data_IF_086348457123
#
_entry.id   IF_086348457123
#
_cell.length_a   1.000
_cell.length_b   1.000
_cell.length_c   1.000
_cell.angle_alpha   90.00
_cell.angle_beta   90.00
_cell.angle_gamma   90.00
#
_symmetry.space_group_name_H-M   'P 1'
#
loop_
_entity.id
_entity.type
_entity.pdbx_description
1 polymer ?
#
# COMPACT_ATOMS: atom_id res chain seq x y z
N UNK A 1 23.40 33.21 58.76
CA UNK A 1 23.82 32.36 57.87
C UNK A 1 23.06 31.27 57.38
N UNK A 2 22.40 30.86 56.52
CA UNK A 2 21.63 30.15 55.52
C UNK A 2 22.91 29.83 55.09
N UNK A 3 23.32 28.10 54.50
CA UNK A 3 23.86 27.35 53.77
C UNK A 3 22.39 27.22 52.74
N UNK A 4 22.59 27.65 51.38
CA UNK A 4 22.32 27.48 50.31
C UNK A 4 22.38 25.85 49.83
N UNK A 5 21.93 24.84 49.87
CA UNK A 5 21.95 23.86 48.63
C UNK A 5 21.89 23.71 47.38
N UNK A 6 23.09 23.97 46.68
CA UNK A 6 22.81 23.90 45.23
C UNK A 6 22.89 22.35 45.22
N UNK A 7 21.48 22.52 44.61
CA UNK A 7 21.25 20.73 43.97
C UNK A 7 21.47 21.21 42.74
N UNK A 8 22.82 20.40 42.52
CA UNK A 8 23.08 19.87 41.25
C UNK A 8 22.30 18.73 40.20
N UNK A 9 21.77 19.27 39.70
CA UNK A 9 20.76 19.00 38.48
C UNK A 9 21.61 17.81 37.33
N UNK A 10 22.47 16.84 37.66
CA UNK A 10 23.05 15.66 37.01
C UNK A 10 22.01 16.39 35.34
N UNK A 11 22.45 16.52 34.60
CA UNK A 11 22.00 16.51 33.18
C UNK A 11 22.64 14.91 32.29
N UNK A 12 21.26 13.94 33.27
CA UNK A 12 21.56 12.47 32.63
C UNK A 12 21.81 12.34 31.54
N UNK A 13 22.54 11.71 31.02
CA UNK A 13 22.85 11.83 29.26
C UNK A 13 21.67 10.80 28.62
N UNK A 14 20.56 11.53 27.53
CA UNK A 14 19.69 11.45 27.00
C UNK A 14 20.54 10.18 26.10
N UNK A 15 20.17 8.91 27.13
CA UNK A 15 20.23 7.20 26.93
C UNK A 15 20.61 7.01 25.18
N UNK A 16 21.66 6.90 24.76
CA UNK A 16 22.05 6.51 23.14
C UNK A 16 20.50 5.93 22.70
N UNK A 17 20.32 6.00 21.15
CA UNK A 17 18.90 5.29 21.10
C UNK A 17 18.89 3.85 20.43
N UNK A 18 18.31 2.87 21.49
CA UNK A 18 18.19 1.57 21.41
C UNK A 18 17.67 1.09 20.18
N UNK A 19 17.59 1.77 18.78
CA UNK A 19 17.25 1.48 17.82
C UNK A 19 18.61 2.71 17.23
N UNK A 20 19.34 1.59 16.68
CA UNK A 20 20.26 2.17 15.17
C UNK A 20 19.34 1.36 14.10
N UNK A 21 18.83 2.37 12.81
CA UNK A 21 18.87 1.68 11.76
C UNK A 21 19.72 0.68 11.05
N UNK A 22 19.18 -0.24 10.65
CA UNK A 22 20.16 -1.27 9.52
C UNK A 22 20.86 -0.63 8.50
N UNK A 23 22.05 -0.73 8.14
CA UNK A 23 22.81 -0.01 6.85
C UNK A 23 22.19 -0.30 6.00
N UNK A 24 22.37 1.27 5.46
CA UNK A 24 21.63 0.97 3.81
C UNK A 24 21.60 0.02 2.68
N UNK A 25 20.82 -0.30 1.79
CA UNK A 25 20.64 -1.99 1.63
C UNK A 25 21.47 -1.71 0.40
N UNK A 26 22.53 -2.95 0.16
CA UNK A 26 23.30 -3.11 -1.27
C UNK A 26 22.30 -2.59 -2.53
N UNK A 27 22.73 -1.83 -2.71
CA UNK A 27 21.96 -1.99 -4.69
C UNK A 27 21.90 -2.74 -5.54
N UNK A 28 22.34 -4.26 -5.22
CA UNK A 28 22.49 -5.10 -6.26
C UNK A 28 23.14 -5.83 -5.22
N UNK A 29 22.30 -7.16 -4.23
CA UNK A 29 22.80 -8.15 -3.96
C UNK A 29 22.58 -9.36 -4.24
N UNK A 30 23.26 -10.27 -5.29
CA UNK A 30 22.32 -11.56 -6.03
C UNK A 30 22.88 -12.47 -5.05
N UNK A 31 23.41 -12.85 -3.75
CA UNK A 31 23.19 -13.61 -3.14
C UNK A 31 21.93 -13.78 -2.25
N UNK A 32 20.59 -12.39 -2.36
CA UNK A 32 19.34 -13.04 -2.14
C UNK A 32 18.98 -13.77 -3.01
N UNK A 33 18.90 -14.31 -4.05
CA UNK A 33 18.12 -15.29 -4.62
C UNK A 33 18.35 -16.77 -4.09
N UNK A 34 19.67 -16.84 -3.49
CA UNK A 34 19.76 -18.36 -3.05
C UNK A 34 19.30 -18.17 -1.64
N UNK A 35 18.23 -16.89 -0.51
CA UNK A 35 18.05 -17.03 0.77
C UNK A 35 16.38 -17.56 0.78
N UNK A 36 16.26 -18.49 1.51
CA UNK A 36 14.81 -19.10 1.23
C UNK A 36 14.04 -17.89 1.99
N UNK A 37 13.80 -17.51 2.77
CA UNK A 37 13.23 -16.24 3.19
C UNK A 37 12.98 -15.39 2.02
N UNK A 38 13.80 -15.14 0.87
CA UNK A 38 13.53 -14.59 -0.38
C UNK A 38 12.35 -15.12 -1.00
N UNK A 39 12.58 -16.10 -1.47
CA UNK A 39 11.06 -16.54 -1.77
C UNK A 39 10.19 -16.89 -1.16
N UNK A 40 9.94 -16.58 0.27
CA UNK A 40 8.81 -16.43 1.09
C UNK A 40 8.34 -15.45 1.40
N UNK A 41 8.99 -14.25 1.25
CA UNK A 41 9.11 -13.15 0.91
C UNK A 41 8.35 -12.55 -0.54
N UNK A 42 8.24 -13.14 -1.60
CA UNK A 42 7.96 -13.30 -2.93
C UNK A 42 6.40 -14.10 -2.76
N UNK A 43 6.31 -15.39 -2.21
CA UNK A 43 5.09 -15.63 -2.19
C UNK A 43 4.12 -15.09 -1.02
N UNK A 44 4.52 -14.37 0.11
CA UNK A 44 3.51 -13.18 0.50
C UNK A 44 3.42 -11.71 0.32
N UNK A 45 4.03 -11.55 -0.55
CA UNK A 45 4.20 -10.24 -1.80
C UNK A 45 2.62 -10.66 -2.40
N UNK A 46 2.63 -11.82 -3.09
CA UNK A 46 1.75 -12.50 -4.18
C UNK A 46 0.35 -12.59 -3.68
N UNK A 47 0.50 -13.29 -2.53
CA UNK A 47 -0.89 -13.78 -1.83
C UNK A 47 -1.60 -12.55 -1.36
N UNK A 48 -0.44 -11.88 -0.92
CA UNK A 48 -1.17 -10.47 -0.03
C UNK A 48 -1.91 -9.66 -1.35
N UNK A 49 -1.24 -9.25 -2.21
CA UNK A 49 -1.94 -8.79 -3.65
C UNK A 49 -3.10 -9.54 -4.44
N UNK A 50 -2.69 -10.55 -4.28
CA UNK A 50 -4.12 -11.22 -4.57
C UNK A 50 -5.05 -11.31 -3.74
N UNK A 51 -5.56 -11.45 -2.61
CA UNK A 51 -6.32 -11.12 -1.22
C UNK A 51 -6.69 -9.80 -1.23
N UNK A 52 -6.25 -8.84 -1.23
CA UNK A 52 -6.21 -7.41 -1.80
C UNK A 52 -6.85 -6.85 -3.17
N UNK A 53 -6.73 -7.43 -4.10
CA UNK A 53 -7.41 -7.33 -5.21
C UNK A 53 -8.94 -8.45 -5.56
N UNK A 54 -8.44 -9.18 -4.58
CA UNK A 54 -9.96 -9.95 -4.70
C UNK A 54 -11.08 -9.61 -3.63
N UNK A 55 -10.43 -9.25 -2.64
CA UNK A 55 -11.83 -8.75 -1.17
C UNK A 55 -12.24 -7.22 -1.96
N UNK A 56 -10.99 -6.09 -2.63
CA UNK A 56 -11.81 -4.53 -3.11
C UNK A 56 -12.34 -4.95 -4.32
N UNK A 57 -11.95 -5.12 -5.41
CA UNK A 57 -12.77 -5.57 -6.50
C UNK A 57 -14.42 -6.46 -6.27
N UNK A 58 -14.45 -7.59 -5.78
CA UNK A 58 -15.55 -7.96 -5.10
C UNK A 58 -16.49 -6.98 -4.49
N UNK A 59 -15.98 -6.18 -2.99
CA UNK A 59 -16.82 -5.48 -2.79
C UNK A 59 -17.39 -4.31 -3.76
N UNK A 60 -16.36 -3.51 -4.79
CA UNK A 60 -17.25 -2.80 -5.51
C UNK A 60 -18.45 -3.56 -6.40
N UNK A 61 -17.87 -4.25 -6.80
CA UNK A 61 -19.29 -4.91 -7.42
C UNK A 61 -20.09 -5.20 -7.24
N UNK A 62 -19.86 -6.42 -5.96
CA UNK A 62 -21.23 -6.48 -4.67
C UNK A 62 -22.28 -4.96 -4.73
N UNK A 63 -21.27 -3.76 -4.55
CA UNK A 63 -21.93 -2.57 -4.28
C UNK A 63 -22.21 -2.16 -5.57
N UNK A 64 -22.53 -2.09 -6.68
CA UNK A 64 -22.64 -1.63 -7.67
C UNK A 64 -23.81 -2.29 -8.19
N UNK A 65 -23.72 -3.40 -7.74
CA UNK A 65 -24.66 -4.42 -8.59
C UNK A 65 -25.97 -4.30 -7.26
N UNK A 66 -26.10 -4.00 -6.00
CA UNK A 66 -26.82 -3.69 -5.06
C UNK A 66 -27.71 -2.39 -5.23
N UNK A 67 -26.70 -1.15 -5.77
CA UNK A 67 -26.87 0.20 -6.01
C UNK A 67 -27.75 0.46 -7.55
N UNK A 68 -27.78 -0.87 -8.10
CA UNK A 68 -28.42 -0.74 -9.16
C UNK A 68 -30.52 -0.67 -9.08
N UNK A 69 -30.47 -0.74 -8.45
CA UNK A 69 -32.20 -1.46 -7.69
C UNK A 69 -32.39 -0.54 -6.28
N UNK A 70 -31.56 -0.26 -5.68
CA UNK A 70 -31.60 0.43 -4.64
C UNK A 70 -30.35 1.40 -4.02
N UNK A 71 -30.91 2.69 -4.45
CA UNK A 71 -29.36 4.23 -4.06
C UNK A 71 -28.99 3.75 -2.80
N UNK A 72 -29.83 3.50 -1.46
CA UNK A 72 -29.18 3.06 -0.47
C UNK A 72 -28.77 1.94 0.65
N UNK A 73 -28.96 1.10 -0.84
CA UNK A 73 -28.46 -0.69 -0.44
C UNK A 73 -27.19 -0.53 -0.97
N UNK A 74 -26.64 -1.42 0.51
CA UNK A 74 -25.33 -2.61 0.40
C UNK A 74 -24.57 -1.51 1.49
N UNK A 75 -23.11 -1.74 1.16
CA UNK A 75 -22.39 -1.34 2.03
C UNK A 75 -21.66 -0.33 1.41
N UNK A 76 -22.07 0.68 0.55
CA UNK A 76 -22.21 2.42 0.41
C UNK A 76 -20.67 2.40 0.12
N UNK A 77 -20.39 3.43 -0.68
CA UNK A 77 -18.94 3.64 -0.96
C UNK A 77 -17.69 3.87 0.16
N UNK A 78 -18.47 4.18 1.48
CA UNK A 78 -17.78 4.14 2.78
C UNK A 78 -17.49 2.67 3.09
N UNK A 79 -18.32 1.21 2.99
CA UNK A 79 -17.42 0.35 2.84
C UNK A 79 -16.46 0.07 1.98
N UNK A 80 -16.38 0.28 0.39
CA UNK A 80 -15.41 0.37 -0.48
C UNK A 80 -14.05 0.96 -0.13
N UNK A 81 -14.26 2.22 0.66
CA UNK A 81 -12.60 2.63 1.33
C UNK A 81 -12.91 2.03 2.43
N UNK A 82 -13.36 1.51 3.31
CA UNK A 82 -13.44 0.50 4.12
C UNK A 82 -12.75 -0.53 3.83
N UNK A 83 -13.16 -1.51 2.95
CA UNK A 83 -12.41 -2.75 1.76
C UNK A 83 -10.88 -2.19 1.66
N UNK A 84 -10.75 -1.24 0.89
CA UNK A 84 -9.44 -0.72 0.47
C UNK A 84 -7.96 -0.69 1.42
N UNK A 85 -8.68 0.24 2.36
CA UNK A 85 -7.95 1.43 3.74
C UNK A 85 -7.84 -0.24 4.56
N UNK A 86 -8.61 -0.73 4.98
CA UNK A 86 -8.80 -2.11 5.61
C UNK A 86 -7.77 -3.41 5.54
N UNK A 87 -8.34 -3.59 4.11
CA UNK A 87 -7.33 -4.78 3.36
C UNK A 87 -5.75 -4.64 3.78
N UNK A 88 -5.43 -3.30 3.14
CA UNK A 88 -3.98 -2.77 3.33
C UNK A 88 -3.34 -2.75 4.94
N UNK A 89 -4.33 -2.30 5.70
CA UNK A 89 -4.27 -2.33 7.45
C UNK A 89 -3.90 -4.18 7.60
N UNK A 90 -4.50 -5.11 7.22
CA UNK A 90 -4.56 -6.55 7.71
C UNK A 90 -3.55 -6.88 6.79
N UNK A 91 -3.25 -7.06 6.09
CA UNK A 91 -2.12 -7.56 5.22
C UNK A 91 -1.06 -6.92 5.50
N UNK A 92 -0.47 -5.78 5.71
CA UNK A 92 0.54 -5.48 6.26
C UNK A 92 0.98 -5.67 7.28
N UNK A 93 -0.39 -5.95 8.62
CA UNK A 93 0.45 -6.54 9.62
C UNK A 93 0.82 -7.47 9.80
N UNK A 94 -0.16 -8.41 9.04
CA UNK A 94 0.01 -10.23 8.62
C UNK A 94 1.53 -10.02 7.65
N UNK A 95 1.83 -9.35 6.89
CA UNK A 95 2.88 -9.37 6.10
C UNK A 95 4.29 -8.34 6.13
N UNK A 96 4.32 -7.73 7.39
CA UNK A 96 5.53 -6.96 7.54
C UNK A 96 6.52 -7.58 8.37
N UNK A 97 6.34 -9.22 8.74
CA UNK A 97 7.28 -10.03 9.39
C UNK A 97 7.86 -10.81 8.59
N UNK A 98 7.34 -11.21 7.49
CA UNK A 98 7.94 -12.10 6.45
C UNK A 98 8.28 -11.21 4.90
N UNK A 99 7.88 -10.27 4.50
CA UNK A 99 8.48 -9.41 3.43
C UNK A 99 8.28 -8.06 3.35
N UNK A 100 8.17 -7.32 4.55
CA UNK A 100 7.99 -5.97 4.23
C UNK A 100 6.45 -5.48 4.67
N UNK A 101 5.41 -5.79 3.59
CA UNK A 101 4.24 -5.52 3.34
C UNK A 101 4.17 -4.58 2.46
N UNK A 102 5.11 -4.35 1.00
CA UNK A 102 4.52 -3.56 0.42
C UNK A 102 3.73 -3.94 -0.75
N UNK A 103 3.07 -5.06 -1.21
CA UNK A 103 1.41 -4.91 -1.67
C UNK A 103 1.52 -3.57 -2.89
N UNK A 104 2.52 -3.26 -3.03
CA UNK A 104 2.22 -2.16 -4.20
C UNK A 104 3.35 -1.70 -4.96
N UNK A 105 3.52 -1.53 -6.52
CA UNK A 105 4.95 -1.61 -6.95
C UNK A 105 5.64 0.08 -6.80
N UNK A 106 4.65 0.94 -6.13
CA UNK A 106 5.44 2.24 -5.95
C UNK A 106 5.64 2.35 -4.30
N UNK A 107 4.72 1.70 -3.93
CA UNK A 107 5.75 1.20 -2.24
C UNK A 107 6.87 0.71 -2.46
N UNK A 108 6.81 0.02 -2.79
CA UNK A 108 8.94 -1.21 -3.03
C UNK A 108 9.72 -0.34 -3.96
N UNK A 109 9.13 0.42 -5.19
CA UNK A 109 9.98 1.68 -5.63
C UNK A 109 10.56 2.57 -4.65
N UNK A 110 9.58 3.32 -3.71
CA UNK A 110 10.39 4.19 -2.49
C UNK A 110 11.17 3.91 -2.07
N UNK A 111 10.58 2.30 -1.38
CA UNK A 111 11.55 1.87 -0.56
C UNK A 111 13.16 1.51 -0.82
N UNK A 112 13.09 1.21 -2.46
CA UNK A 112 14.68 0.91 -3.11
C UNK A 112 15.08 2.27 -3.53
N UNK A 113 14.38 3.69 -3.79
CA UNK A 113 15.03 4.73 -3.76
C UNK A 113 16.09 5.10 -2.59
N UNK A 114 15.06 5.12 -1.11
CA UNK A 114 15.27 5.11 0.20
C UNK A 114 16.24 4.02 1.01
N UNK A 115 17.25 3.03 -0.56
CA UNK A 115 18.24 2.31 -0.17
C UNK A 115 17.77 1.77 0.78
N UNK A 116 16.07 1.23 1.48
CA UNK A 116 15.85 0.57 2.44
C UNK A 116 15.93 -0.88 1.55
N UNK A 117 15.44 -1.59 0.20
CA UNK A 117 15.49 -2.54 -0.14
C UNK A 117 16.95 -2.76 -1.88
N UNK A 118 17.32 -3.99 -2.09
CA UNK A 118 17.80 -3.66 -3.03
C UNK A 118 17.34 -3.98 -4.70
N UNK A 119 17.81 -3.75 -5.82
CA UNK A 119 16.90 -3.85 -6.99
C UNK A 119 16.63 -5.06 -7.09
N UNK A 120 17.23 -6.10 -7.14
CA UNK A 120 16.64 -7.63 -7.22
C UNK A 120 15.37 -7.26 -6.48
N UNK A 121 15.36 -7.26 -5.20
CA UNK A 121 14.27 -7.69 -4.27
C UNK A 121 13.28 -6.86 -4.96
N UNK A 122 13.36 -5.13 -5.35
CA UNK A 122 12.71 -4.51 -5.79
C UNK A 122 11.87 -4.97 -7.33
N UNK A 123 12.68 -5.70 -8.29
CA UNK A 123 11.82 -6.04 -9.10
C UNK A 123 11.20 -7.40 -8.86
N UNK A 124 11.57 -8.55 -8.05
CA UNK A 124 10.55 -9.43 -8.04
C UNK A 124 9.14 -9.30 -7.17
N UNK A 125 9.49 -8.28 -6.32
CA UNK A 125 8.18 -7.75 -5.49
C UNK A 125 7.42 -7.52 -6.19
N UNK A 126 7.96 -6.59 -7.32
CA UNK A 126 6.51 -6.01 -8.57
C UNK A 126 6.13 -7.14 -8.93
N UNK A 127 7.13 -7.58 -9.50
CA UNK A 127 6.29 -8.91 -10.57
C UNK A 127 5.16 -10.01 -9.61
N UNK A 128 5.79 -10.18 -8.70
CA UNK A 128 4.86 -10.84 -7.27
C UNK A 128 3.57 -10.06 -7.66
N UNK A 129 3.46 -9.25 -7.05
CA UNK A 129 2.54 -8.16 -6.66
C UNK A 129 1.87 -7.80 -7.91
N UNK A 130 2.43 -8.01 -9.59
CA UNK A 130 1.88 -7.63 -10.50
C UNK A 130 0.70 -9.02 -11.09
N UNK A 131 1.54 -10.48 -10.37
CA UNK A 131 0.95 -11.38 -10.82
C UNK A 131 -0.29 -12.13 -9.45
N UNK A 132 -0.10 -11.75 -8.31
CA UNK A 132 -0.93 -11.85 -7.56
C UNK A 132 -2.24 -10.77 -8.02
N UNK A 133 -2.38 -9.50 -8.35
CA UNK A 133 -3.04 -8.94 -8.76
C UNK A 133 -4.23 -9.53 -10.03
N UNK A 134 -3.51 -10.03 -10.84
CA UNK A 134 -3.56 -10.05 -12.17
C UNK A 134 -4.83 -11.74 -11.40
N UNK A 135 -3.82 -12.20 -10.88
CA UNK A 135 -5.11 -13.49 -9.92
C UNK A 135 -5.87 -13.27 -9.35
N UNK A 136 -6.08 -12.51 -8.40
CA UNK A 136 -6.94 -11.62 -7.59
C UNK A 136 -8.14 -11.13 -8.31
N UNK A 137 -7.96 -10.34 -9.21
CA UNK A 137 -9.17 -10.02 -10.57
C UNK A 137 -10.03 -11.23 -11.16
N UNK A 138 -8.53 -12.26 -11.48
CA UNK A 138 -9.10 -13.68 -11.92
C UNK A 138 -10.01 -14.16 -11.24
N UNK A 139 -10.17 -14.42 -10.42
CA UNK A 139 -10.92 -15.34 -8.94
C UNK A 139 -11.95 -14.04 -8.81
N UNK A 140 -12.68 -13.15 -8.92
CA UNK A 140 -13.72 -11.98 -8.57
C UNK A 140 -14.32 -12.50 -10.17
N UNK A 141 -13.85 -12.26 -11.73
CA UNK A 141 -14.28 -12.28 -12.75
C UNK A 141 -14.73 -13.87 -13.47
N UNK A 142 -14.03 -14.91 -12.46
CA UNK A 142 -14.14 -16.75 -12.50
C UNK A 142 -16.30 -16.65 -11.66
N UNK A 143 -15.73 -16.13 -10.28
CA UNK A 143 -16.76 -16.20 -9.13
C UNK A 143 -18.14 -15.52 -10.06
N UNK A 144 -18.10 -14.26 -10.62
CA UNK A 144 -18.90 -13.15 -10.58
C UNK A 144 -18.98 -12.47 -12.32
N UNK A 145 -18.35 -13.66 -13.15
CA UNK A 145 -18.54 -13.18 -14.62
C UNK A 145 -19.10 -12.12 -14.88
N UNK A 146 -20.20 -12.29 -14.83
CA UNK A 146 -21.77 -11.49 -15.44
C UNK A 146 -21.44 -10.18 -14.85
N UNK A 147 -21.39 -9.55 -13.70
CA UNK A 147 -21.51 -8.59 -12.40
C UNK A 147 -20.54 -7.95 -13.26
N UNK A 148 -18.75 -8.90 -13.01
CA UNK A 148 -17.33 -8.17 -13.47
C UNK A 148 -17.58 -7.56 -15.08
N UNK A 149 -18.31 -8.32 -15.83
CA UNK A 149 -18.20 -7.41 -17.15
C UNK A 149 -18.94 -6.42 -17.28
N UNK A 150 -20.53 -6.27 -16.76
CA UNK A 150 -20.86 -5.10 -16.67
C UNK A 150 -20.41 -3.99 -15.96
N UNK A 151 -20.02 -4.07 -14.42
CA UNK A 151 -19.93 -3.05 -13.76
C UNK A 151 -18.29 -2.50 -14.05
N UNK A 152 -17.34 -3.43 -14.02
CA UNK A 152 -15.77 -3.68 -14.36
C UNK A 152 -15.60 -2.26 -15.30
N UNK A 153 -16.73 -1.62 -15.90
CA UNK A 153 -16.54 -0.42 -16.72
C UNK A 153 -15.94 0.59 -15.75
N UNK A 154 -16.80 0.63 -14.35
CA UNK A 154 -16.58 2.06 -13.50
C UNK A 154 -15.19 1.71 -12.60
N UNK A 155 -14.16 0.23 -12.29
CA UNK A 155 -13.19 0.12 -11.76
C UNK A 155 -11.88 1.46 -12.52
N UNK A 156 -12.53 1.66 -14.03
CA UNK A 156 -11.73 2.55 -14.84
C UNK A 156 -12.86 4.51 -15.01
N UNK A 157 -13.65 4.15 -14.14
CA UNK A 157 -14.85 5.04 -14.55
C UNK A 157 -15.32 5.94 -13.67
N UNK A 158 -14.89 7.14 -12.81
CA UNK A 158 -15.53 8.51 -12.30
C UNK A 158 -16.61 8.13 -10.78
N UNK A 159 -16.02 9.19 -9.99
CA UNK A 159 -17.12 9.32 -8.93
C UNK A 159 -17.25 8.55 -7.64
N UNK A 160 -17.64 8.57 -6.19
CA UNK A 160 -17.96 9.36 -5.66
C UNK A 160 -16.56 9.55 -4.50
N UNK A 161 -17.85 10.72 -3.42
CA UNK A 161 -16.71 11.10 -1.97
C UNK A 161 -16.87 10.33 -0.56
N UNK A 162 -16.04 10.07 0.32
CA UNK A 162 -16.39 9.02 1.13
C UNK A 162 -15.65 10.02 2.31
N UNK A 163 -15.54 9.63 3.34
CA UNK A 163 -14.13 10.18 5.05
C UNK A 163 -13.82 8.88 5.61
N UNK A 164 -12.58 9.04 6.58
CA UNK A 164 -11.66 8.60 7.43
C UNK A 164 -11.38 6.91 7.95
N UNK A 165 -10.54 5.81 8.20
CA UNK A 165 -9.41 6.23 8.70
C UNK A 165 -8.10 5.29 8.36
N UNK A 166 -7.07 4.85 9.04
CA UNK A 166 -6.39 4.90 10.07
C UNK A 166 -4.81 4.34 10.03
N UNK A 167 -3.82 4.99 10.01
CA UNK A 167 -2.37 5.77 9.15
C UNK A 167 -2.12 5.51 8.19
N UNK A 168 -1.47 4.32 8.44
CA UNK A 168 -1.29 3.91 6.33
C UNK A 168 -2.60 3.07 5.66
N UNK A 169 -2.84 2.66 6.54
CA UNK A 169 -4.55 1.76 5.99
C UNK A 169 -5.10 3.99 5.93
N UNK A 170 -5.37 4.73 6.35
CA UNK A 170 -5.61 5.97 6.55
C UNK A 170 -5.02 7.31 5.19
N UNK A 171 -3.89 6.98 4.90
CA UNK A 171 -3.32 7.41 3.97
C UNK A 171 -3.65 6.66 2.47
N UNK A 172 -3.29 5.69 2.19
CA UNK A 172 -4.49 4.70 1.24
C UNK A 172 -5.69 4.90 1.11
N UNK A 173 -6.55 5.25 2.33
CA UNK A 173 -7.79 5.60 2.39
C UNK A 173 -7.99 6.63 1.97
N UNK A 174 -7.44 8.08 2.43
CA UNK A 174 -7.56 9.32 1.96
C UNK A 174 -7.16 9.65 0.81
N UNK A 175 -6.47 9.15 0.65
CA UNK A 175 -6.18 8.96 -1.02
C UNK A 175 -7.02 8.41 -1.84
N UNK A 176 -7.68 7.37 -1.20
CA UNK A 176 -8.61 6.59 -2.05
C UNK A 176 -9.88 7.56 -2.12
N UNK A 177 -10.19 8.68 -1.22
CA UNK A 177 -11.52 9.83 -0.67
C UNK A 177 -10.93 10.79 -1.70
N UNK A 178 -10.15 11.08 -2.29
CA UNK A 178 -9.54 12.67 -2.78
C UNK A 178 -9.07 12.61 -4.33
N UNK A 179 -9.17 10.98 -4.48
CA UNK A 179 -8.88 10.18 -5.95
C UNK A 179 -9.82 9.16 -6.85
N UNK A 180 -10.67 8.89 -5.73
CA UNK A 180 -11.68 7.65 -6.79
C UNK A 180 -12.65 8.76 -7.20
N UNK A 181 -12.88 10.02 -6.70
CA UNK A 181 -13.81 10.94 -7.85
C UNK A 181 -13.11 11.55 -9.31
N UNK A 182 -11.76 10.96 -9.22
CA UNK A 182 -10.92 11.09 -10.19
C UNK A 182 -10.38 10.30 -11.38
N UNK A 183 -10.13 9.24 -10.73
CA UNK A 183 -9.23 8.07 -11.24
C UNK A 183 -10.40 6.87 -10.70
N UNK A 184 -10.89 6.30 -10.01
CA UNK A 184 -11.17 5.03 -9.15
C UNK A 184 -9.76 4.76 -8.40
N UNK A 185 -8.76 5.49 -7.92
CA UNK A 185 -7.69 5.43 -7.36
C UNK A 185 -6.92 3.89 -8.09
N UNK A 186 -5.79 4.28 -8.50
CA UNK A 186 -4.72 3.46 -8.97
C UNK A 186 -3.98 3.51 -7.59
N UNK A 187 -2.72 4.30 -7.38
CA UNK A 187 -1.93 4.05 -6.90
C UNK A 187 -0.72 3.40 -6.38
N UNK A 188 -1.05 2.21 -7.06
CA UNK A 188 -0.43 0.89 -7.35
C UNK A 188 -0.71 0.32 -8.56
N UNK A 189 0.23 0.16 -9.39
CA UNK A 189 0.37 0.13 -10.61
C UNK A 189 0.18 -1.92 -10.78
N UNK A 190 0.33 -2.18 -9.95
CA UNK A 190 -0.33 -4.14 -10.21
C UNK A 190 -1.92 -3.68 -9.63
N UNK A 191 -2.43 -3.03 -8.78
CA UNK A 191 -3.86 -3.23 -9.03
C UNK A 191 -4.39 -2.71 -9.70
N UNK A 192 -3.53 -1.83 -10.67
CA UNK A 192 -4.62 -1.07 -11.96
C UNK A 192 -4.18 -1.98 -13.30
N UNK A 193 -2.83 -2.93 -13.35
CA UNK A 193 -2.53 -3.75 -13.89
C UNK A 193 -3.21 -4.96 -14.07
N UNK A 194 -3.81 -5.76 -13.18
CA UNK A 194 -4.89 -6.64 -12.84
C UNK A 194 -5.81 -6.20 -12.79
N UNK A 195 -6.72 -4.99 -12.56
CA UNK A 195 -7.74 -4.69 -13.49
C UNK A 195 -7.67 -4.71 -14.85
N UNK A 196 -6.80 -3.85 -15.82
CA UNK A 196 -6.47 -4.03 -16.76
C UNK A 196 -6.51 -4.79 -17.93
N UNK A 197 -5.71 -6.21 -16.98
CA UNK A 197 -5.75 -7.48 -18.12
C UNK A 197 -6.49 -8.28 -17.96
N UNK A 198 -7.47 -8.47 -16.84
CA UNK A 198 -8.77 -9.21 -16.65
C UNK A 198 -9.71 -8.87 -17.16
N UNK A 199 -9.98 -7.25 -17.16
CA UNK A 199 -11.25 -6.44 -17.71
C UNK A 199 -10.81 -6.26 -19.51
N UNK A 200 -9.78 -5.94 -20.11
CA UNK A 200 -9.58 -6.16 -21.53
C UNK A 200 -9.98 -5.23 -22.17
N UNK A 201 -10.24 -3.99 -22.15
CA UNK A 201 -10.90 -3.38 -22.87
C UNK A 201 -9.79 -1.69 -23.47
N UNK A 202 -10.01 -1.31 -24.74
CA UNK A 202 -8.95 -0.41 -25.01
C UNK A 202 -8.82 0.64 -24.53
N UNK A 203 -9.69 1.39 -23.47
CA UNK A 203 -10.06 2.59 -22.44
C UNK A 203 -9.13 2.38 -21.59
N UNK A 204 -9.00 1.18 -21.18
CA UNK A 204 -8.43 0.79 -19.91
C UNK A 204 -7.24 0.61 -20.40
N UNK A 205 -6.36 -0.02 -21.37
CA UNK A 205 -5.19 0.27 -21.80
C UNK A 205 -4.78 1.65 -22.32
N UNK A 206 -5.18 2.50 -23.10
CA UNK A 206 -5.31 3.91 -22.99
C UNK A 206 -4.67 4.39 -22.32
N UNK A 207 -5.38 4.48 -21.28
CA UNK A 207 -5.23 5.18 -20.04
C UNK A 207 -4.56 4.98 -19.01
N UNK A 208 -3.47 3.07 -19.33
CA UNK A 208 -3.07 2.23 -18.13
C UNK A 208 -1.59 3.36 -17.82
N UNK A 209 -1.02 3.83 -18.77
CA UNK A 209 0.03 4.66 -18.40
C UNK A 209 0.31 5.63 -17.34
N UNK A 210 -0.81 6.26 -16.87
CA UNK A 210 -0.91 7.06 -16.19
C UNK A 210 -1.16 6.72 -14.54
N UNK A 211 -1.54 5.56 -14.46
CA UNK A 211 -1.39 4.57 -13.21
C UNK A 211 -0.03 3.72 -13.39
N UNK A 212 1.18 4.20 -13.79
CA UNK A 212 2.23 4.01 -13.52
C UNK A 212 3.26 4.71 -13.58
N UNK A 213 3.16 5.99 -14.28
CA UNK A 213 3.99 7.43 -14.25
C UNK A 213 3.57 8.72 -12.66
N UNK A 214 2.19 8.20 -12.64
CA UNK A 214 1.73 8.82 -11.50
C UNK A 214 2.32 8.62 -10.10
N UNK A 215 2.06 7.14 -10.17
CA UNK A 215 2.48 6.47 -8.72
C UNK A 215 4.07 6.75 -7.87
N UNK A 216 4.64 5.96 -9.27
CA UNK A 216 5.95 6.23 -9.43
C UNK A 216 6.94 7.12 -9.54
N UNK A 217 6.17 8.46 -9.90
CA UNK A 217 6.77 10.29 -9.49
C UNK A 217 6.26 10.42 -7.90
N UNK A 218 5.48 9.89 -7.37
CA UNK A 218 4.81 10.15 -6.56
C UNK A 218 5.73 9.47 -5.86
N UNK A 219 6.22 8.02 -5.22
CA UNK A 219 6.94 7.81 -4.71
C UNK A 219 8.76 8.36 -4.81
N UNK A 220 8.63 8.60 -5.54
CA UNK A 220 10.40 9.39 -5.98
C UNK A 220 10.05 10.94 -5.17
N UNK A 221 9.04 11.28 -5.39
CA UNK A 221 8.93 12.29 -4.34
C UNK A 221 9.04 12.42 -3.41
N UNK A 222 8.22 11.69 -2.44
CA UNK A 222 7.90 11.48 -1.57
C UNK A 222 9.33 10.38 -0.18
N UNK A 223 10.07 10.12 -1.36
CA UNK A 223 11.28 9.29 -0.61
C UNK A 223 12.61 10.40 -1.08
N UNK A 224 12.72 11.41 -1.72
CA UNK A 224 13.80 12.75 -2.08
C UNK A 224 12.75 13.65 -0.29
N UNK A 225 11.78 14.12 -0.54
CA UNK A 225 11.16 14.89 0.48
C UNK A 225 11.84 14.32 2.50
N UNK A 226 11.52 12.79 2.23
CA UNK A 226 11.59 12.09 3.54
C UNK A 226 13.06 12.06 3.54
N UNK A 227 14.06 11.93 2.58
CA UNK A 227 15.35 11.35 2.73
C UNK A 227 16.24 13.27 2.98
N UNK A 228 16.04 14.33 2.18
CA UNK A 228 16.78 15.25 1.73
C UNK A 228 16.08 16.73 2.60
N UNK A 229 14.84 16.56 2.54
CA UNK A 229 14.35 17.82 3.08
C UNK A 229 14.17 17.49 4.76
N UNK A 230 13.16 16.68 5.20
CA UNK A 230 12.80 16.42 6.32
C UNK A 230 14.37 15.52 7.21
N UNK A 231 14.84 14.83 6.70
CA UNK A 231 16.33 13.95 6.90
C UNK A 231 16.07 12.74 8.11
N UNK A 232 14.37 12.43 8.00
CA UNK A 232 14.05 11.64 8.85
C UNK A 232 14.33 10.48 9.12
N UNK A 233 14.84 10.04 8.24
CA UNK A 233 15.83 8.39 8.11
C UNK A 233 15.68 8.09 9.34
N UNK A 234 16.15 8.46 10.34
CA UNK A 234 16.70 8.02 12.20
C UNK A 234 15.41 8.16 13.03
N UNK A 235 14.24 8.86 12.61
CA UNK A 235 12.90 9.11 12.56
C UNK A 235 12.12 8.05 13.51
N UNK A 236 11.93 7.62 14.79
CA UNK A 236 10.58 6.36 14.95
C UNK A 236 9.38 7.54 15.07
N UNK A 237 8.49 7.21 14.33
CA UNK A 237 6.77 7.69 14.82
C UNK A 237 6.44 6.78 15.58
N UNK A 238 5.97 7.67 16.89
CA UNK A 238 5.28 6.66 18.00
C UNK A 238 4.15 6.65 17.37
N UNK A 239 3.52 5.48 17.42
CA UNK A 239 2.07 4.91 17.14
C UNK A 239 1.28 5.19 18.27
N UNK A 240 -0.26 5.03 17.84
CA UNK A 240 -1.14 5.84 19.11
C UNK A 240 -1.50 5.09 20.26
N UNK A 241 -0.73 3.66 19.95
CA UNK A 241 -1.15 3.15 21.06
C UNK A 241 0.68 2.81 22.09
N UNK A 242 0.44 3.95 23.06
CA UNK A 242 1.05 3.72 23.90
C UNK A 242 0.23 2.86 24.84
N UNK A 243 0.86 1.26 25.39
CA UNK A 243 0.77 0.43 26.33
C UNK A 243 1.55 1.33 27.75
N UNK A 244 0.65 2.04 28.48
CA UNK A 244 1.19 2.12 29.62
C UNK A 244 1.18 0.67 30.44
N UNK A 245 2.17 0.51 30.73
CA UNK A 245 2.93 -0.53 32.06
C UNK A 245 3.70 -0.12 32.70
#
# INVERSE_FOLDING_TARGET
MAKDIEVQVEHGEYSAKDYHDPPPAPLIDPEELFKWSFYRALIAEFIATLLFLYITVLTVIGYKSQSANDQCGGVGILGIAWAFGGMIFILVYCTAGISGGHINPAVTFGLFLARKVSLIRAFWYMVAQCLGAICGCGLVKAFQKAYYNKYGVDLYSKSMKVLAPLPIGFAVFMVHLATIPITGTGINPARSLGAAVIFNKKKAWDDQWIFWVGPFVGAAIAALYHQFILRAAAIKALGSFRSNA
#
